data_IF_056871346957
#
_entry.id   IF_056871346957
#
_cell.length_a   1.000
_cell.length_b   1.000
_cell.length_c   1.000
_cell.angle_alpha   90.00
_cell.angle_beta   90.00
_cell.angle_gamma   90.00
#
_symmetry.space_group_name_H-M   'P 1'
#
loop_
_entity.id
_entity.type
_entity.pdbx_description
1 polymer ?
#
# COMPACT_ATOMS: atom_id res chain seq x y z
N UNK A 1 -8.32 -49.91 10.99
CA UNK A 1 -8.01 -50.23 9.74
C UNK A 1 -8.33 -48.99 9.19
N UNK A 2 -7.56 -47.68 8.94
CA UNK A 2 -6.60 -47.32 7.74
C UNK A 2 -7.52 -47.25 6.82
N UNK A 3 -8.20 -46.13 6.49
CA UNK A 3 -8.46 -45.49 5.02
C UNK A 3 -7.04 -44.95 4.79
N UNK A 4 -6.34 -45.83 3.33
CA UNK A 4 -5.53 -45.51 2.40
C UNK A 4 -5.73 -46.01 1.18
N UNK A 5 -5.44 -44.95 0.31
CA UNK A 5 -4.95 -44.94 -0.68
C UNK A 5 -6.14 -44.62 -2.02
N UNK A 6 -6.00 -43.63 -2.36
CA UNK A 6 -6.61 -42.83 -3.58
C UNK A 6 -5.92 -41.48 -3.96
N UNK A 7 -4.24 -41.90 -4.07
CA UNK A 7 -3.67 -41.04 -4.71
C UNK A 7 -3.15 -41.75 -6.18
N UNK A 8 -3.69 -41.22 -7.07
CA UNK A 8 -2.82 -41.97 -8.32
C UNK A 8 -1.56 -41.52 -8.49
N UNK A 9 -1.28 -42.64 -9.90
CA UNK A 9 0.32 -42.25 -9.86
C UNK A 9 0.86 -41.02 -9.82
N UNK A 10 1.76 -40.83 -8.79
CA UNK A 10 2.72 -39.62 -9.02
C UNK A 10 3.05 -39.02 -10.48
N UNK A 11 2.37 -37.84 -10.73
CA UNK A 11 3.37 -37.30 -12.31
C UNK A 11 4.57 -37.35 -12.44
N UNK A 12 5.39 -37.63 -13.20
CA UNK A 12 7.07 -37.85 -13.18
C UNK A 12 7.27 -36.36 -13.58
N UNK A 13 8.21 -36.01 -13.03
CA UNK A 13 8.22 -34.38 -13.61
C UNK A 13 8.80 -34.34 -14.48
N UNK A 14 8.38 -33.94 -15.57
CA UNK A 14 9.10 -33.67 -17.16
C UNK A 14 9.79 -32.78 -17.20
N UNK A 15 11.22 -32.25 -17.56
CA UNK A 15 12.05 -31.36 -17.93
C UNK A 15 12.37 -30.48 -18.90
N UNK A 16 11.78 -29.73 -19.59
CA UNK A 16 11.26 -29.12 -20.90
C UNK A 16 12.40 -28.62 -21.66
N UNK A 17 12.74 -28.53 -22.90
CA UNK A 17 13.68 -27.36 -23.24
C UNK A 17 13.63 -25.90 -22.88
N UNK A 18 12.40 -25.43 -22.24
CA UNK A 18 12.21 -23.87 -21.64
C UNK A 18 12.96 -23.75 -20.89
N UNK A 19 12.76 -24.72 -19.65
CA UNK A 19 13.59 -24.94 -18.09
C UNK A 19 14.71 -25.09 -18.12
N UNK A 20 15.40 -25.69 -19.36
CA UNK A 20 16.94 -25.49 -19.45
C UNK A 20 17.69 -23.69 -20.36
N UNK A 21 16.71 -23.65 -21.29
CA UNK A 21 16.47 -22.19 -21.43
C UNK A 21 16.79 -20.89 -20.33
N UNK A 22 15.97 -21.27 -19.57
CA UNK A 22 15.74 -20.49 -18.49
C UNK A 22 17.25 -20.27 -17.67
N UNK A 23 17.70 -21.46 -17.64
CA UNK A 23 18.65 -21.87 -16.79
C UNK A 23 19.88 -21.47 -17.32
N UNK A 24 20.10 -21.64 -18.63
CA UNK A 24 21.33 -21.16 -19.64
C UNK A 24 20.88 -19.49 -19.51
N UNK A 25 20.24 -18.56 -19.72
CA UNK A 25 19.94 -17.27 -19.57
C UNK A 25 20.25 -16.52 -18.04
N UNK A 26 20.34 -17.27 -17.04
CA UNK A 26 20.73 -17.48 -15.81
C UNK A 26 22.41 -17.49 -15.42
N UNK A 27 22.85 -18.34 -16.72
CA UNK A 27 24.16 -18.51 -16.51
C UNK A 27 24.93 -20.11 -15.71
N UNK A 28 23.39 -20.73 -15.24
CA UNK A 28 23.71 -21.70 -14.49
C UNK A 28 24.73 -22.54 -15.07
N UNK A 29 25.66 -23.39 -14.26
CA UNK A 29 26.32 -24.49 -14.90
C UNK A 29 25.74 -25.68 -14.34
N UNK A 30 25.27 -25.99 -13.46
CA UNK A 30 24.61 -26.93 -13.21
C UNK A 30 22.86 -26.97 -12.83
N UNK A 31 22.45 -27.86 -13.20
CA UNK A 31 20.85 -27.58 -13.11
C UNK A 31 20.31 -29.16 -12.36
N UNK A 32 19.90 -28.87 -11.15
CA UNK A 32 19.70 -30.29 -10.63
C UNK A 32 18.36 -30.92 -10.73
N UNK A 33 17.71 -31.63 -10.87
CA UNK A 33 16.82 -32.69 -11.09
C UNK A 33 16.18 -33.33 -10.02
N UNK A 34 14.51 -33.15 -10.07
CA UNK A 34 14.20 -34.50 -8.68
C UNK A 34 14.71 -35.87 -9.50
N UNK A 35 14.55 -36.71 -8.21
CA UNK A 35 14.73 -38.44 -8.57
C UNK A 35 13.46 -38.33 -9.98
N UNK A 36 13.22 -39.47 -10.82
CA UNK A 36 12.62 -40.35 -11.82
C UNK A 36 12.28 -38.99 -12.67
N UNK A 37 12.81 -37.72 -12.89
CA UNK A 37 12.32 -36.57 -14.04
C UNK A 37 12.73 -37.08 -15.25
N UNK A 38 11.85 -37.30 -16.21
CA UNK A 38 11.90 -37.05 -17.40
C UNK A 38 12.11 -36.26 -18.28
N UNK A 39 13.86 -36.15 -18.74
CA UNK A 39 14.48 -35.45 -19.99
C UNK A 39 14.10 -35.44 -20.88
N UNK A 40 13.27 -34.40 -21.91
CA UNK A 40 12.80 -34.56 -23.31
C UNK A 40 13.80 -34.07 -23.99
N UNK A 41 14.59 -34.92 -25.27
CA UNK A 41 15.61 -34.75 -26.03
C UNK A 41 15.77 -33.06 -26.61
N UNK A 42 15.24 -32.50 -26.48
CA UNK A 42 15.77 -31.15 -26.74
C UNK A 42 16.09 -30.11 -25.47
N UNK A 43 15.61 -30.65 -24.58
CA UNK A 43 15.79 -30.07 -23.24
C UNK A 43 17.87 -30.77 -22.96
N UNK A 44 18.10 -32.40 -23.42
CA UNK A 44 19.64 -32.26 -23.10
C UNK A 44 20.02 -31.80 -24.47
N UNK A 45 20.13 -32.11 -25.24
CA UNK A 45 20.88 -31.50 -26.13
C UNK A 45 20.87 -29.76 -26.00
N UNK A 46 20.20 -28.95 -25.17
CA UNK A 46 20.15 -27.33 -25.57
C UNK A 46 21.25 -27.92 -24.15
N UNK A 47 21.15 -28.52 -23.08
CA UNK A 47 21.74 -28.51 -22.26
C UNK A 47 23.39 -29.03 -22.35
N UNK A 48 23.79 -29.58 -23.20
CA UNK A 48 24.78 -30.19 -23.96
C UNK A 48 25.31 -29.08 -24.34
N UNK A 49 24.75 -28.25 -25.13
CA UNK A 49 24.91 -27.18 -26.36
C UNK A 49 25.80 -26.18 -25.57
N UNK A 50 25.38 -25.78 -23.92
CA UNK A 50 25.94 -24.59 -23.27
C UNK A 50 26.55 -24.74 -21.89
N UNK A 51 26.85 -26.41 -21.91
CA UNK A 51 28.00 -27.00 -21.10
C UNK A 51 27.49 -27.10 -19.85
N UNK A 52 25.71 -27.05 -19.76
CA UNK A 52 24.88 -27.14 -18.18
C UNK A 52 25.00 -28.40 -17.75
N UNK A 53 25.69 -29.21 -16.86
CA UNK A 53 25.64 -29.73 -16.15
C UNK A 53 24.21 -30.42 -15.46
N UNK A 54 23.99 -32.12 -16.00
CA UNK A 54 22.33 -32.16 -15.21
C UNK A 54 22.57 -33.10 -14.00
N UNK A 55 22.02 -33.00 -12.92
CA UNK A 55 22.44 -33.40 -11.64
C UNK A 55 21.52 -33.87 -11.08
N UNK A 56 20.86 -35.38 -10.87
CA UNK A 56 19.69 -36.39 -10.13
C UNK A 56 20.29 -36.16 -8.91
N UNK A 57 19.42 -35.20 -7.45
CA UNK A 57 19.54 -35.33 -6.53
C UNK A 57 18.26 -36.26 -5.67
N UNK A 58 19.29 -37.37 -5.05
CA UNK A 58 18.33 -38.20 -3.65
C UNK A 58 17.68 -37.47 -2.75
N UNK A 59 17.95 -36.40 -2.22
CA UNK A 59 17.52 -35.62 -1.26
C UNK A 59 16.54 -34.82 -1.58
N UNK A 60 15.22 -35.07 -0.71
CA UNK A 60 14.20 -34.06 -0.61
C UNK A 60 14.29 -32.84 -1.06
N UNK A 61 14.30 -32.37 -1.99
CA UNK A 61 13.87 -31.22 -2.38
C UNK A 61 12.87 -30.17 -1.70
N UNK A 62 12.39 -29.73 -0.64
CA UNK A 62 11.26 -28.75 0.01
C UNK A 62 10.80 -28.28 -0.91
N UNK A 63 9.83 -29.13 -0.84
CA UNK A 63 8.77 -28.16 -1.99
C UNK A 63 8.26 -27.38 -1.57
N UNK A 64 8.71 -25.86 -3.03
CA UNK A 64 8.55 -24.90 -3.03
C UNK A 64 6.98 -24.26 -3.04
N UNK A 65 6.40 -24.79 -1.54
CA UNK A 65 5.08 -24.56 -1.32
C UNK A 65 4.86 -23.62 -2.55
N UNK A 66 3.25 -23.62 -2.82
CA UNK A 66 2.61 -22.70 -3.89
C UNK A 66 3.15 -21.62 -3.87
N UNK A 67 3.56 -20.35 -5.03
CA UNK A 67 3.86 -19.23 -4.79
C UNK A 67 2.53 -18.71 -4.09
N UNK A 68 2.82 -18.33 -3.01
CA UNK A 68 1.65 -17.24 -2.42
C UNK A 68 1.81 -16.07 -2.39
N UNK A 69 1.03 -15.35 -3.02
CA UNK A 69 0.87 -13.62 -3.71
C UNK A 69 1.25 -13.76 -2.42
N UNK A 70 2.45 -12.68 -2.08
CA UNK A 70 2.53 -12.12 -1.00
C UNK A 70 1.49 -10.85 -0.16
N UNK A 71 1.33 -10.98 0.92
CA UNK A 71 0.08 -10.53 1.57
C UNK A 71 -1.43 -11.38 1.37
N UNK A 72 -1.36 -12.15 0.65
CA UNK A 72 -2.88 -12.78 -0.03
C UNK A 72 -4.09 -12.87 1.23
N UNK A 73 -3.71 -13.89 2.33
CA UNK A 73 -4.51 -13.81 3.30
C UNK A 73 -4.88 -12.00 4.05
N UNK A 74 -4.05 -11.51 4.15
CA UNK A 74 -4.38 -9.89 4.65
C UNK A 74 -5.17 -9.21 3.65
N UNK A 75 -4.98 -9.35 2.16
CA UNK A 75 -5.51 -8.77 1.25
C UNK A 75 -7.05 -9.32 1.27
N UNK A 76 -7.35 -10.85 1.08
CA UNK A 76 -8.46 -11.25 1.48
C UNK A 76 -9.60 -10.72 2.59
N UNK A 77 -8.77 -10.32 3.39
CA UNK A 77 -9.77 -10.03 5.18
C UNK A 77 -9.90 -8.41 4.75
N UNK A 78 -8.91 -7.79 4.20
CA UNK A 78 -8.58 -6.57 3.75
C UNK A 78 -10.30 -6.13 2.79
N UNK A 79 -10.19 -6.97 1.65
CA UNK A 79 -11.37 -6.89 0.86
C UNK A 79 -13.00 -7.31 1.57
N UNK A 80 -12.95 -8.52 2.44
CA UNK A 80 -14.11 -8.58 2.90
C UNK A 80 -14.56 -7.64 3.79
N UNK A 81 -13.31 -6.78 4.62
CA UNK A 81 -13.81 -5.55 5.55
C UNK A 81 -14.82 -4.57 4.62
N UNK A 82 -13.83 -3.88 3.44
CA UNK A 82 -14.19 -3.20 2.48
C UNK A 82 -15.61 -3.19 1.56
N UNK A 83 -15.96 -4.37 1.81
CA UNK A 83 -17.52 -5.13 1.46
C UNK A 83 -18.59 -4.86 2.46
N UNK A 84 -18.10 -5.21 3.33
CA UNK A 84 -18.89 -4.85 4.70
C UNK A 84 -18.73 -3.13 5.02
N UNK A 85 -18.09 -2.22 4.51
CA UNK A 85 -17.65 -1.36 4.96
C UNK A 85 -19.02 -0.36 4.05
N UNK A 86 -19.13 -0.60 2.52
CA UNK A 86 -19.88 -0.31 2.11
C UNK A 86 -20.12 1.09 1.47
N UNK A 87 -18.45 1.46 1.65
CA UNK A 87 -18.61 3.34 0.87
C UNK A 87 -18.15 3.14 -0.34
N UNK A 88 -18.51 4.82 -0.65
CA UNK A 88 -18.76 4.85 -2.49
C UNK A 88 -17.36 5.72 -2.03
N UNK A 89 -16.40 5.14 -3.33
CA UNK A 89 -15.26 5.87 -3.71
C UNK A 89 -15.15 6.24 -4.91
N UNK A 90 -14.68 7.75 -5.16
CA UNK A 90 -14.41 8.67 -6.25
C UNK A 90 -13.31 8.54 -6.69
N UNK A 91 -12.62 8.37 -7.58
CA UNK A 91 -11.52 8.10 -9.21
C UNK A 91 -12.10 8.54 -10.22
N UNK A 92 -10.68 9.79 -9.66
CA UNK A 92 -11.13 11.63 -10.43
C UNK A 92 -10.19 11.03 -11.70
N UNK A 93 -9.30 10.43 -12.09
CA UNK A 93 -8.71 10.03 -13.34
C UNK A 93 -9.52 8.85 -13.95
N UNK A 94 -10.81 8.90 -14.33
CA UNK A 94 -11.87 7.93 -14.91
C UNK A 94 -11.37 7.95 -16.34
N UNK A 95 -10.93 8.45 -16.93
CA UNK A 95 -9.99 8.29 -18.45
C UNK A 95 -8.29 7.00 -18.55
N UNK A 96 -8.18 6.95 -17.12
CA UNK A 96 -6.75 6.30 -17.27
C UNK A 96 -7.59 4.53 -17.46
N UNK A 97 -6.54 3.98 -17.85
CA UNK A 97 -7.09 2.74 -18.37
C UNK A 97 -7.44 1.60 -17.33
N UNK A 98 -5.79 1.71 -16.05
CA UNK A 98 -5.63 1.13 -14.84
C UNK A 98 -6.83 1.33 -14.43
N UNK A 99 -6.79 2.18 -13.78
CA UNK A 99 -8.18 3.13 -13.21
C UNK A 99 -9.56 2.07 -13.48
N UNK A 100 -9.58 2.53 -14.74
CA UNK A 100 -10.94 1.56 -15.19
C UNK A 100 -10.76 0.22 -14.95
N UNK A 101 -9.87 -0.57 -15.25
CA UNK A 101 -9.51 -2.24 -15.24
C UNK A 101 -9.83 -2.36 -13.58
N UNK A 102 -9.40 -1.29 -12.61
CA UNK A 102 -9.36 -1.50 -11.04
C UNK A 102 -10.91 -1.46 -11.13
N UNK A 103 -11.35 -0.27 -11.42
CA UNK A 103 -12.79 -0.22 -10.99
C UNK A 103 -13.83 -1.17 -11.50
N UNK A 104 -13.55 -2.06 -13.01
CA UNK A 104 -14.02 -3.44 -13.12
C UNK A 104 -13.58 -4.54 -12.04
N UNK A 105 -12.39 -4.33 -11.73
CA UNK A 105 -12.20 -5.40 -10.68
C UNK A 105 -13.15 -5.34 -9.44
N UNK A 106 -12.65 -3.74 -8.39
CA UNK A 106 -13.52 -3.73 -7.55
C UNK A 106 -15.22 -3.42 -7.63
N UNK A 107 -15.76 -3.51 -8.62
CA UNK A 107 -17.12 -3.88 -9.11
C UNK A 107 -17.19 -5.27 -9.16
N UNK A 108 -17.12 -5.90 -9.52
CA UNK A 108 -16.77 -7.29 -9.80
C UNK A 108 -16.82 -8.25 -8.51
N UNK A 109 -15.90 -7.77 -7.68
CA UNK A 109 -15.69 -8.69 -5.93
C UNK A 109 -16.46 -7.43 -5.08
N UNK A 110 -17.17 -7.03 -5.72
CA UNK A 110 -18.35 -5.83 -4.89
C UNK A 110 -17.12 -4.96 -3.75
N UNK A 111 -16.12 -4.89 -3.79
CA UNK A 111 -15.51 -4.06 -2.90
C UNK A 111 -15.62 -2.84 -2.48
N UNK A 112 -16.17 -1.95 -3.14
CA UNK A 112 -16.64 -1.00 -2.94
C UNK A 112 -17.97 -0.29 -4.11
N UNK A 113 -18.74 0.87 -3.76
CA UNK A 113 -18.95 1.34 -5.14
C UNK A 113 -18.50 2.75 -5.07
N UNK A 114 -18.76 2.46 -6.47
CA UNK A 114 -17.63 3.93 -7.25
C UNK A 114 -18.36 4.73 -8.49
N UNK A 115 -17.52 6.29 -8.17
CA UNK A 115 -17.70 7.08 -9.03
C UNK A 115 -16.56 7.39 -10.05
N UNK A 116 -16.81 7.47 -11.51
CA UNK A 116 -15.59 8.05 -11.96
C UNK A 116 -15.64 9.57 -12.67
N UNK A 117 -14.71 10.32 -12.53
CA UNK A 117 -14.75 11.94 -13.07
C UNK A 117 -14.08 11.70 -14.40
N UNK A 118 -14.67 12.69 -15.22
CA UNK A 118 -14.49 13.15 -16.35
C UNK A 118 -15.16 13.06 -17.49
N UNK A 119 -14.68 13.38 -18.95
CA UNK A 119 -16.04 13.87 -20.02
C UNK A 119 -16.79 12.25 -20.06
N UNK A 120 -18.10 12.08 -20.03
CA UNK A 120 -18.55 10.85 -20.18
C UNK A 120 -18.78 10.13 -21.22
N UNK A 121 -18.43 10.58 -22.78
CA UNK A 121 -18.05 9.85 -24.20
C UNK A 121 -16.54 9.04 -23.67
N UNK A 122 -15.68 9.72 -23.00
CA UNK A 122 -14.42 9.44 -23.02
C UNK A 122 -14.44 8.31 -21.79
N UNK A 123 -14.57 8.67 -20.71
CA UNK A 123 -15.09 7.57 -19.88
C UNK A 123 -15.26 6.19 -19.65
N UNK A 124 -16.66 6.36 -20.28
CA UNK A 124 -17.52 5.41 -21.03
C UNK A 124 -16.83 4.63 -21.99
N UNK A 125 -16.27 5.15 -23.04
CA UNK A 125 -15.16 4.15 -24.02
C UNK A 125 -13.93 3.42 -23.46
N UNK A 126 -13.41 4.37 -22.16
CA UNK A 126 -12.43 3.55 -21.45
C UNK A 126 -12.90 2.73 -20.64
N UNK A 127 -14.02 2.99 -19.75
CA UNK A 127 -14.17 1.72 -19.10
C UNK A 127 -14.72 0.43 -19.40
N UNK A 128 -15.08 0.60 -20.98
CA UNK A 128 -15.90 -0.32 -22.07
C UNK A 128 -14.25 -1.36 -22.40
N UNK A 129 -13.31 -0.72 -22.67
CA UNK A 129 -12.37 -0.92 -23.44
C UNK A 129 -11.68 -1.66 -22.17
N UNK A 130 -11.45 -1.87 -20.91
CA UNK A 130 -11.32 -2.10 -19.66
C UNK A 130 -12.39 -3.46 -19.19
N UNK A 131 -13.16 -3.44 -20.25
CA UNK A 131 -14.25 -4.58 -19.43
C UNK A 131 -15.15 -4.71 -17.88
N UNK A 132 -15.29 -2.88 -18.41
CA UNK A 132 -16.24 -2.24 -17.50
C UNK A 132 -17.63 -1.33 -18.04
N UNK A 133 -19.02 -2.29 -17.92
CA UNK A 133 -19.81 -2.03 -18.57
C UNK A 133 -20.21 -0.35 -17.85
N UNK A 134 -20.05 1.07 -18.54
CA UNK A 134 -19.98 2.01 -17.85
C UNK A 134 -21.99 2.17 -17.73
N UNK A 135 -22.84 1.30 -17.63
CA UNK A 135 -24.29 1.37 -16.68
C UNK A 135 -24.14 1.11 -15.48
N UNK A 136 -22.73 0.53 -15.11
CA UNK A 136 -22.61 -0.23 -13.41
C UNK A 136 -21.77 0.47 -12.79
N UNK A 137 -21.56 1.58 -13.15
CA UNK A 137 -20.53 3.05 -12.36
C UNK A 137 -20.98 4.27 -12.49
N UNK A 138 -21.19 5.03 -11.18
CA UNK A 138 -21.48 6.36 -11.82
C UNK A 138 -19.97 7.07 -12.79
N UNK A 139 -20.63 8.08 -13.56
CA UNK A 139 -19.73 8.96 -14.51
C UNK A 139 -20.04 10.43 -13.98
N UNK A 140 -19.18 10.81 -13.54
CA UNK A 140 -19.42 12.66 -13.71
C UNK A 140 -18.42 13.37 -14.14
N UNK A 141 -19.07 14.11 -15.24
CA UNK A 141 -17.83 15.14 -15.53
C UNK A 141 -17.86 16.65 -14.82
N UNK A 142 -16.77 16.76 -13.76
CA UNK A 142 -16.87 17.95 -13.16
C UNK A 142 -17.13 19.03 -14.18
N UNK A 143 -16.98 18.98 -15.42
CA UNK A 143 -17.29 20.27 -16.69
C UNK A 143 -18.86 21.07 -16.42
N UNK A 144 -19.77 19.51 -16.56
CA UNK A 144 -20.94 19.53 -16.66
C UNK A 144 -21.76 19.45 -15.81
N UNK A 145 -21.15 18.92 -14.70
CA UNK A 145 -21.93 18.64 -13.12
C UNK A 145 -22.68 19.73 -12.94
N UNK A 146 -24.36 19.16 -12.46
CA UNK A 146 -24.96 20.34 -11.77
C UNK A 146 -24.36 20.68 -10.19
N UNK A 147 -23.84 19.77 -9.66
CA UNK A 147 -22.84 20.08 -8.30
C UNK A 147 -21.62 21.17 -8.72
N UNK A 148 -21.42 21.23 -9.80
CA UNK A 148 -20.18 22.27 -10.12
C UNK A 148 -20.59 23.62 -9.52
N UNK A 149 -21.31 24.22 -9.59
CA UNK A 149 -21.47 26.10 -9.17
C UNK A 149 -21.69 26.02 -7.36
N UNK A 150 -22.50 24.79 -6.90
CA UNK A 150 -22.31 24.41 -5.43
C UNK A 150 -21.08 24.66 -4.85
N UNK A 151 -20.18 23.68 -5.27
CA UNK A 151 -19.02 23.32 -5.49
C UNK A 151 -17.97 24.52 -5.17
N UNK A 152 -18.51 25.66 -6.49
CA UNK A 152 -17.30 26.59 -6.70
C UNK A 152 -17.27 28.04 -5.39
N UNK A 153 -18.55 27.84 -4.99
CA UNK A 153 -19.11 28.32 -4.02
C UNK A 153 -18.70 27.93 -2.77
N UNK A 154 -18.37 26.85 -2.59
CA UNK A 154 -18.05 26.24 -1.23
C UNK A 154 -16.63 26.34 -0.84
N UNK A 155 -16.00 26.22 -2.06
CA UNK A 155 -14.57 26.16 -2.07
C UNK A 155 -13.82 27.83 -2.33
N UNK A 156 -14.84 28.87 -2.32
CA UNK A 156 -14.91 30.00 -2.38
C UNK A 156 -14.95 30.19 -0.80
N UNK A 157 -15.77 29.93 -0.64
CA UNK A 157 -15.98 29.93 1.15
C UNK A 157 -14.69 29.32 2.23
N UNK A 158 -14.33 28.29 1.63
CA UNK A 158 -13.52 27.51 2.16
C UNK A 158 -11.97 28.78 2.27
N UNK A 159 -11.60 29.06 0.94
CA UNK A 159 -10.23 29.43 1.02
C UNK A 159 -10.04 31.15 -0.21
N UNK A 160 -11.40 31.87 0.05
CA UNK A 160 -11.10 33.12 -0.15
C UNK A 160 -10.52 33.90 0.70
N UNK A 161 -10.59 33.84 1.79
CA UNK A 161 -9.74 34.19 3.02
C UNK A 161 -8.22 34.05 2.78
N UNK A 162 -7.86 32.93 1.86
CA UNK A 162 -6.41 33.05 1.42
C UNK A 162 -6.24 33.48 0.12
N UNK A 163 -6.91 34.28 -0.39
CA UNK A 163 -6.89 34.40 -1.53
C UNK A 163 -7.27 34.16 -3.19
N UNK A 164 -8.10 33.14 -2.95
CA UNK A 164 -8.87 32.43 -3.61
C UNK A 164 -9.57 33.39 -4.42
N UNK A 165 -10.33 33.39 -5.62
CA UNK A 165 -10.80 34.52 -6.51
C UNK A 165 -12.34 33.83 -6.71
N UNK A 166 -13.41 34.19 -7.80
CA UNK A 166 -14.43 33.33 -7.95
C UNK A 166 -14.07 32.59 -9.22
N UNK A 167 -12.90 33.14 -10.00
CA UNK A 167 -12.34 32.55 -11.22
C UNK A 167 -11.69 31.36 -10.93
N UNK A 168 -10.24 31.63 -9.96
CA UNK A 168 -9.76 30.80 -9.37
C UNK A 168 -10.63 29.30 -8.62
N UNK A 169 -11.92 29.57 -8.54
CA UNK A 169 -12.64 28.68 -7.87
C UNK A 169 -13.12 27.46 -8.54
N UNK A 170 -13.62 28.44 -9.75
CA UNK A 170 -14.01 28.02 -10.87
C UNK A 170 -13.01 27.00 -11.73
N UNK A 171 -12.17 27.55 -11.84
CA UNK A 171 -10.69 26.93 -12.67
C UNK A 171 -10.34 25.22 -11.40
N UNK A 172 -10.58 25.72 -10.33
CA UNK A 172 -10.47 24.05 -9.31
C UNK A 172 -11.43 23.34 -9.48
N UNK A 173 -12.71 24.07 -9.06
CA UNK A 173 -13.93 23.16 -9.53
C UNK A 173 -13.99 22.28 -10.82
N UNK A 174 -13.34 22.78 -12.08
CA UNK A 174 -13.31 22.27 -13.58
C UNK A 174 -11.80 21.20 -13.33
N UNK A 175 -10.88 21.29 -12.24
CA UNK A 175 -10.10 19.63 -11.91
C UNK A 175 -10.83 18.58 -11.42
N UNK A 176 -10.33 17.57 -11.87
CA UNK A 176 -11.03 16.07 -11.55
C UNK A 176 -10.47 15.97 -10.20
N UNK A 177 -9.39 16.50 -8.97
CA UNK A 177 -8.88 15.92 -8.21
C UNK A 177 -9.22 16.63 -6.96
N UNK A 178 -10.00 18.14 -7.46
CA UNK A 178 -10.28 18.87 -6.87
C UNK A 178 -11.92 18.69 -6.66
N UNK A 179 -12.61 18.86 -7.87
CA UNK A 179 -13.50 18.17 -7.94
C UNK A 179 -14.09 16.99 -6.92
N UNK A 180 -13.11 15.71 -6.79
CA UNK A 180 -13.66 14.62 -6.38
C UNK A 180 -13.15 14.98 -4.99
N UNK A 181 -12.26 15.47 -4.30
CA UNK A 181 -11.93 16.25 -3.17
C UNK A 181 -13.53 16.84 -2.64
N UNK A 182 -13.92 17.77 -3.11
CA UNK A 182 -14.99 18.31 -2.80
C UNK A 182 -16.24 17.57 -2.77
N UNK A 183 -16.50 16.08 -3.85
CA UNK A 183 -17.57 15.36 -3.28
C UNK A 183 -17.45 14.69 -2.16
N UNK A 184 -16.10 14.42 -1.72
CA UNK A 184 -16.03 13.59 -0.45
C UNK A 184 -16.19 14.58 0.90
N UNK A 185 -15.48 15.85 0.90
CA UNK A 185 -16.25 17.00 1.30
C UNK A 185 -17.39 17.33 1.97
N UNK A 186 -18.25 16.96 0.97
CA UNK A 186 -19.86 17.12 0.97
C UNK A 186 -20.60 15.83 0.86
N UNK A 187 -20.09 14.99 1.42
CA UNK A 187 -20.69 13.82 1.88
C UNK A 187 -21.35 13.01 0.15
N UNK A 188 -21.14 13.76 -1.09
CA UNK A 188 -21.32 12.62 -2.13
C UNK A 188 -20.24 11.33 -2.76
N UNK A 189 -19.11 11.42 -1.79
CA UNK A 189 -18.34 10.30 -1.82
C UNK A 189 -18.15 9.97 -0.65
N UNK A 190 -17.52 9.09 0.05
CA UNK A 190 -17.06 8.75 1.68
C UNK A 190 -15.73 8.59 1.28
N UNK A 191 -14.98 8.87 0.56
CA UNK A 191 -13.12 8.81 0.64
C UNK A 191 -13.06 8.86 -1.19
N UNK A 192 -11.32 8.99 -1.67
CA UNK A 192 -11.16 9.44 -2.92
C UNK A 192 -9.91 8.79 -2.75
N UNK A 193 -9.24 8.37 -4.06
CA UNK A 193 -8.32 7.36 -4.32
C UNK A 193 -7.79 8.23 -5.80
N UNK A 194 -6.75 8.89 -5.83
CA UNK A 194 -6.40 9.54 -6.95
C UNK A 194 -4.51 9.21 -7.37
N UNK A 195 -3.60 9.94 -8.32
CA UNK A 195 -2.57 9.85 -8.28
C UNK A 195 -1.79 8.90 -9.28
N UNK A 196 -2.89 8.17 -9.97
CA UNK A 196 -2.64 7.03 -11.40
C UNK A 196 -1.35 7.82 -12.34
N UNK A 197 -1.85 8.86 -12.57
CA UNK A 197 -1.52 10.02 -13.90
C UNK A 197 -1.32 11.71 -12.89
N UNK A 198 -1.70 12.00 -11.95
CA UNK A 198 -1.30 13.13 -11.17
C UNK A 198 -0.24 12.86 -10.32
N UNK A 199 0.53 14.01 -9.97
CA UNK A 199 1.49 14.05 -9.05
C UNK A 199 1.18 14.13 -7.13
N UNK A 200 1.65 13.68 -6.44
CA UNK A 200 0.92 13.36 -4.80
C UNK A 200 1.32 14.67 -4.37
N UNK A 201 1.72 15.83 -5.21
CA UNK A 201 1.22 17.40 -4.67
C UNK A 201 -0.04 17.97 -5.43
N UNK A 202 -0.60 17.11 -6.34
CA UNK A 202 -2.52 17.56 -7.06
C UNK A 202 -3.13 16.95 -6.15
N UNK A 203 -2.60 15.52 -5.65
CA UNK A 203 -3.65 14.81 -5.02
C UNK A 203 -3.83 15.32 -3.34
N UNK A 204 -2.98 15.76 -2.96
CA UNK A 204 -2.81 15.87 -1.85
C UNK A 204 -3.03 17.29 -1.29
N UNK A 205 -2.19 18.47 -2.11
CA UNK A 205 -2.85 19.61 -1.39
C UNK A 205 -4.59 20.02 -1.50
N UNK A 206 -5.17 19.17 -3.11
CA UNK A 206 -6.70 19.97 -2.72
C UNK A 206 -7.44 19.24 -1.22
N UNK A 207 -6.80 17.97 -0.80
CA UNK A 207 -7.27 17.26 0.34
C UNK A 207 -6.65 17.67 1.58
N UNK A 208 -5.80 19.05 1.87
CA UNK A 208 -4.98 19.50 2.68
C UNK A 208 -6.32 21.64 2.57
N UNK A 209 -6.76 21.88 1.77
CA UNK A 209 -7.37 22.91 1.56
C UNK A 209 -8.94 22.48 1.67
N UNK A 210 -9.49 21.45 1.20
CA UNK A 210 -10.81 20.95 1.45
C UNK A 210 -10.69 20.41 2.57
N UNK A 211 -10.23 18.88 3.19
CA UNK A 211 -10.91 18.26 4.32
C UNK A 211 -10.01 18.62 4.85
N UNK A 212 -8.53 18.94 5.09
CA UNK A 212 -7.99 19.14 6.04
C UNK A 212 -7.90 18.43 7.46
N UNK A 213 -6.78 18.40 8.09
CA UNK A 213 -6.34 17.58 9.17
C UNK A 213 -7.96 17.26 9.83
N UNK A 214 -8.00 15.97 10.77
CA UNK A 214 -8.51 15.55 11.67
C UNK A 214 -8.36 17.06 12.98
N UNK A 215 -9.25 17.11 14.41
CA UNK A 215 -9.17 17.80 15.36
C UNK A 215 -8.06 17.41 16.12
N UNK A 216 -7.88 15.79 16.38
CA UNK A 216 -6.97 15.46 16.92
C UNK A 216 -5.93 15.01 16.45
N UNK A 217 -5.39 15.36 15.07
CA UNK A 217 -4.36 15.47 13.88
C UNK A 217 -3.37 16.90 14.06
N UNK A 218 -2.33 16.31 14.87
CA UNK A 218 -1.41 17.58 14.11
C UNK A 218 -1.01 17.67 12.96
N UNK A 219 -0.64 16.86 12.02
CA UNK A 219 -0.17 16.57 10.52
C UNK A 219 -1.01 15.76 10.17
N UNK A 220 -0.92 15.62 8.86
CA UNK A 220 -0.94 14.32 7.87
C UNK A 220 0.11 14.02 7.49
N UNK A 221 0.30 12.72 7.76
CA UNK A 221 1.43 11.69 7.09
C UNK A 221 1.01 10.47 6.34
N UNK A 222 1.93 9.91 5.69
CA UNK A 222 1.28 8.36 5.18
C UNK A 222 2.09 7.35 5.66
N UNK A 223 1.56 6.05 5.33
CA UNK A 223 2.08 4.99 5.51
C UNK A 223 2.41 3.92 4.13
N UNK A 224 3.16 2.96 4.54
CA UNK A 224 2.92 1.99 3.31
C UNK A 224 2.38 0.49 3.60
N UNK A 225 1.69 -0.30 3.22
CA UNK A 225 1.40 -1.63 4.15
C UNK A 225 2.40 -2.58 2.94
N UNK A 226 3.65 -3.12 3.89
CA UNK A 226 4.49 -3.70 3.07
C UNK A 226 4.68 -5.01 3.24
N UNK A 227 3.74 -5.63 2.24
CA UNK A 227 3.68 -7.15 2.39
C UNK A 227 4.74 -8.06 1.91
N UNK A 228 5.20 -8.64 2.66
CA UNK A 228 6.39 -9.15 1.95
C UNK A 228 6.70 -10.96 1.74
N UNK A 229 7.10 -11.32 0.74
CA UNK A 229 6.96 -12.45 0.38
C UNK A 229 7.69 -13.84 1.40
N UNK A 230 6.76 -14.87 1.77
CA UNK A 230 7.03 -16.14 2.72
C UNK A 230 6.61 -15.71 3.75
N UNK A 231 5.88 -14.19 4.17
CA UNK A 231 5.54 -13.85 5.41
C UNK A 231 4.34 -13.65 5.24
N UNK A 232 3.39 -14.14 6.68
CA UNK A 232 1.96 -13.53 7.14
C UNK A 232 1.87 -12.18 7.09
N UNK A 233 3.11 -11.98 7.96
CA UNK A 233 3.13 -10.15 8.51
C UNK A 233 3.26 -8.98 7.41
N UNK A 234 2.17 -8.19 8.17
CA UNK A 234 2.20 -6.64 7.03
C UNK A 234 3.11 -6.04 7.90
N UNK A 235 4.26 -5.41 7.53
CA UNK A 235 4.57 -4.28 8.25
C UNK A 235 4.09 -2.85 7.52
N UNK A 236 3.91 -1.75 8.20
CA UNK A 236 3.64 -0.40 8.42
C UNK A 236 4.99 0.55 8.20
N UNK A 237 4.75 1.39 7.03
CA UNK A 237 6.53 1.94 6.69
C UNK A 237 5.56 3.30 6.88
N UNK A 238 5.90 4.22 7.40
CA UNK A 238 5.55 5.71 8.22
C UNK A 238 6.60 6.66 8.46
N UNK A 239 6.64 7.68 8.29
CA UNK A 239 6.20 8.57 7.06
C UNK A 239 7.11 7.93 5.70
N UNK A 240 6.79 7.87 4.64
CA UNK A 240 7.15 8.23 3.41
C UNK A 240 6.78 8.65 2.36
N UNK A 241 5.75 9.69 2.24
CA UNK A 241 4.89 10.70 1.27
C UNK A 241 5.07 11.64 1.13
N UNK A 242 4.93 12.29 2.51
CA UNK A 242 4.90 13.44 3.30
C UNK A 242 5.84 14.20 4.26
N UNK A 243 6.12 14.31 5.13
CA UNK A 243 6.83 15.02 5.95
C UNK A 243 8.61 14.52 5.37
N UNK A 244 8.86 15.62 4.84
CA UNK A 244 10.45 15.92 4.58
C UNK A 244 11.54 15.85 6.04
N UNK A 245 11.34 16.70 6.94
CA UNK A 245 12.16 16.77 7.96
C UNK A 245 11.43 17.02 8.93
N UNK A 246 10.20 15.85 9.58
CA UNK A 246 9.16 16.12 10.60
C UNK A 246 10.51 16.11 11.81
N UNK A 247 9.96 17.71 12.97
CA UNK A 247 10.68 17.07 14.62
C UNK A 247 9.86 16.17 15.20
N UNK A 248 10.72 16.16 16.30
CA UNK A 248 10.52 14.88 17.20
C UNK A 248 9.22 14.73 17.43
N UNK A 249 8.22 15.88 18.03
CA UNK A 249 6.78 15.95 18.17
C UNK A 249 5.90 15.21 16.87
N UNK A 250 6.50 15.90 15.73
CA UNK A 250 5.28 15.35 14.26
C UNK A 250 5.74 13.99 14.52
N UNK A 251 7.40 13.33 14.57
CA UNK A 251 7.86 12.00 14.07
C UNK A 251 6.96 11.12 15.39
N UNK A 252 6.43 11.84 17.02
CA UNK A 252 5.49 11.54 17.73
C UNK A 252 4.40 11.28 17.23
N UNK A 253 3.70 12.13 16.69
CA UNK A 253 2.81 12.72 16.07
C UNK A 253 1.90 11.03 15.04
N UNK A 254 3.07 10.99 13.98
CA UNK A 254 3.33 10.04 12.97
C UNK A 254 2.95 8.28 13.89
N UNK A 255 4.16 8.42 14.61
CA UNK A 255 4.09 7.20 15.45
C UNK A 255 2.89 6.72 15.97
N UNK A 256 1.70 7.83 16.61
CA UNK A 256 0.31 7.45 16.73
C UNK A 256 -0.10 7.53 15.99
N UNK A 257 -0.41 7.93 14.86
CA UNK A 257 -1.23 8.26 13.99
C UNK A 257 -1.21 6.71 13.07
N UNK A 258 -0.06 6.47 13.15
CA UNK A 258 0.53 4.89 12.18
C UNK A 258 0.14 3.91 13.27
N UNK A 259 0.00 3.97 14.00
CA UNK A 259 -0.58 2.78 15.10
C UNK A 259 -2.25 2.22 15.10
N UNK A 260 -2.40 4.11 14.95
CA UNK A 260 -4.38 3.81 14.79
C UNK A 260 -4.52 3.21 13.70
N UNK A 261 -3.96 3.53 12.29
CA UNK A 261 -4.15 2.90 10.95
C UNK A 261 -3.74 1.70 11.00
N UNK A 262 -2.74 0.89 11.62
CA UNK A 262 -2.32 -0.29 11.82
C UNK A 262 -3.93 -1.09 12.59
N UNK A 263 -4.34 -0.71 13.53
CA UNK A 263 -5.22 -1.36 14.45
C UNK A 263 -6.59 -1.56 13.22
N UNK A 264 -6.57 0.32 12.85
CA UNK A 264 -8.03 -0.24 11.91
C UNK A 264 -7.80 -1.10 10.62
N UNK A 265 -6.31 -1.63 9.99
CA UNK A 265 -6.25 -2.39 9.26
C UNK A 265 -6.46 -3.68 9.57
N UNK A 266 -6.53 -3.97 10.98
CA UNK A 266 -6.33 -5.33 11.60
C UNK A 266 -5.12 -6.03 12.01
N UNK A 267 -4.28 -4.65 12.08
CA UNK A 267 -2.54 -5.09 12.52
C UNK A 267 -2.50 -4.65 13.86
N UNK A 268 -1.84 -5.58 14.61
CA UNK A 268 -1.76 -5.49 15.89
C UNK A 268 -0.28 -4.50 16.14
N UNK A 269 -0.23 -3.08 16.58
CA UNK A 269 0.65 -2.09 16.82
C UNK A 269 1.69 -2.42 17.29
N UNK A 270 2.97 -2.82 17.12
CA UNK A 270 4.56 -2.42 18.11
C UNK A 270 5.14 -1.29 17.29
N UNK A 271 5.40 -0.54 17.57
CA UNK A 271 6.57 0.54 17.00
C UNK A 271 7.66 0.71 17.19
N UNK A 272 8.16 0.85 16.18
CA UNK A 272 9.55 1.08 16.05
C UNK A 272 10.21 2.35 15.89
N UNK A 273 10.48 3.31 16.33
CA UNK A 273 11.21 4.44 16.21
C UNK A 273 12.64 4.03 15.22
N UNK A 274 12.80 4.25 14.23
CA UNK A 274 13.33 3.75 13.45
C UNK A 274 14.63 5.13 13.64
N UNK A 275 16.10 4.40 13.36
CA UNK A 275 17.46 5.61 13.82
C UNK A 275 18.76 4.75 13.01
N UNK A 276 19.65 5.05 13.32
CA UNK A 276 21.15 3.96 12.59
C UNK A 276 21.68 3.90 14.08
N UNK A 277 21.10 4.35 15.27
CA UNK A 277 21.56 3.18 16.42
C UNK A 277 20.46 3.15 17.30
N UNK A 278 20.70 1.95 17.93
CA UNK A 278 19.49 1.41 18.76
C UNK A 278 20.05 1.41 20.39
N UNK A 279 18.88 2.23 20.86
CA UNK A 279 19.04 3.12 22.25
C UNK A 279 20.42 3.67 22.27
N UNK A 280 21.29 3.32 23.19
CA UNK A 280 22.92 3.91 23.52
C UNK A 280 23.64 3.81 22.90
N UNK A 281 23.74 3.24 21.59
CA UNK A 281 24.33 2.38 20.88
C UNK A 281 25.22 3.77 19.91
N UNK A 282 24.82 4.81 19.88
CA UNK A 282 25.21 6.35 18.78
C UNK A 282 24.80 7.46 19.07
N UNK A 283 25.14 8.56 19.16
CA UNK A 283 24.57 10.09 19.37
C UNK A 283 24.65 10.86 18.46
N UNK A 284 24.21 11.87 18.14
CA UNK A 284 23.73 12.82 16.96
C UNK A 284 22.25 13.36 17.03
N UNK A 285 22.39 14.37 16.54
CA UNK A 285 21.18 15.08 16.18
C UNK A 285 19.92 14.26 15.82
N UNK A 286 20.01 13.21 14.58
CA UNK A 286 19.05 12.32 14.26
C UNK A 286 18.40 10.75 15.60
N UNK A 287 19.58 10.83 16.18
CA UNK A 287 19.69 9.82 17.46
C UNK A 287 18.59 10.36 18.48
N UNK A 288 19.19 11.84 18.50
CA UNK A 288 18.48 12.58 19.65
C UNK A 288 16.75 13.17 19.36
N UNK A 289 16.68 13.35 18.02
CA UNK A 289 15.14 13.04 17.53
C UNK A 289 14.64 12.11 18.00
N UNK A 290 15.12 10.82 17.26
CA UNK A 290 14.39 9.74 17.62
C UNK A 290 13.74 9.21 18.80
N UNK A 291 15.23 9.69 20.27
CA UNK A 291 14.76 9.47 21.31
C UNK A 291 13.87 10.48 21.78
N UNK A 292 13.98 11.77 21.72
CA UNK A 292 12.78 12.55 22.40
C UNK A 292 11.69 12.19 21.09
N UNK A 293 11.46 11.75 20.15
CA UNK A 293 9.68 11.63 19.87
C UNK A 293 9.62 10.19 20.73
N UNK A 294 10.54 9.41 20.96
CA UNK A 294 9.94 8.10 21.60
C UNK A 294 9.53 8.26 23.03
N UNK A 295 9.83 9.46 23.59
CA UNK A 295 9.61 9.73 25.30
C UNK A 295 8.39 10.46 25.14
N UNK A 296 7.97 11.33 23.43
CA UNK A 296 6.58 11.99 23.43
C UNK A 296 5.67 10.95 23.13
N UNK A 297 6.30 9.77 22.63
CA UNK A 297 4.85 8.68 22.27
C UNK A 297 4.40 8.13 23.88
N UNK A 298 5.15 7.45 24.37
CA UNK A 298 4.88 7.01 25.48
C UNK A 298 4.67 7.66 26.60
N UNK A 299 4.70 9.23 26.65
CA UNK A 299 3.37 10.10 27.41
C UNK A 299 2.27 10.45 26.90
N UNK A 300 2.52 10.38 25.53
CA UNK A 300 0.73 10.49 24.77
C UNK A 300 0.52 9.28 24.90
N UNK A 301 0.26 8.00 24.69
CA UNK A 301 0.01 6.62 24.35
C UNK A 301 1.07 5.83 25.39
N UNK A 302 0.62 6.31 26.55
CA UNK A 302 1.61 4.84 27.72
C UNK A 302 1.34 3.33 27.48
N UNK A 303 0.32 3.08 26.77
CA UNK A 303 -0.89 1.67 26.52
C UNK A 303 -0.04 0.96 24.75
N UNK A 304 0.86 2.06 24.13
CA UNK A 304 1.13 1.77 23.42
C UNK A 304 2.42 0.65 23.22
N UNK A 305 2.67 -0.30 22.48
CA UNK A 305 4.02 -1.08 22.31
C UNK A 305 5.23 -0.29 21.79
N UNK A 306 5.84 0.78 22.60
CA UNK A 306 6.57 1.58 21.52
C UNK A 306 8.00 1.71 21.54
N UNK A 307 9.02 1.47 21.12
CA UNK A 307 10.82 1.51 21.16
C UNK A 307 11.31 2.42 20.40
N UNK A 308 12.65 2.90 20.74
CA UNK A 308 13.03 3.97 19.76
C UNK A 308 14.67 3.94 20.87
N UNK A 309 15.52 4.61 19.86
CA UNK A 309 16.08 4.62 18.46
C UNK A 309 16.17 3.27 18.53
N UNK A 310 15.78 2.15 17.22
CA UNK A 310 16.04 1.32 16.75
C UNK A 310 16.93 1.56 15.66
N UNK A 311 17.62 0.38 14.97
CA UNK A 311 18.15 0.02 13.61
C UNK A 311 16.99 -1.32 12.87
N UNK A 312 16.85 -0.69 11.71
CA UNK A 312 15.79 -1.82 11.22
C UNK A 312 16.18 -3.10 11.53
N UNK A 313 17.36 -3.70 11.66
CA UNK A 313 17.76 -4.88 11.76
C UNK A 313 17.53 -5.01 13.35
N UNK A 314 17.52 -4.62 14.28
CA UNK A 314 17.05 -4.90 15.64
C UNK A 314 15.33 -4.81 15.81
N UNK A 315 14.61 -3.80 14.86
CA UNK A 315 13.54 -3.78 14.78
C UNK A 315 12.79 -5.00 14.33
N UNK A 316 13.01 -5.63 13.32
CA UNK A 316 12.37 -6.73 12.62
C UNK A 316 12.76 -8.11 13.02
N UNK A 317 14.44 -8.14 13.73
CA UNK A 317 14.97 -9.49 13.35
C UNK A 317 14.76 -9.92 15.07
N UNK A 318 14.15 -11.46 15.18
CA UNK A 318 13.86 -11.75 16.80
C UNK A 318 15.74 -12.00 17.33
N UNK A 319 16.51 -12.50 16.60
CA UNK A 319 18.11 -12.70 17.56
C UNK A 319 18.85 -10.96 17.29
N UNK A 320 18.42 -10.42 16.34
CA UNK A 320 19.33 -9.01 16.38
C UNK A 320 18.75 -8.24 17.61
N UNK A 321 17.26 -8.20 17.48
CA UNK A 321 16.71 -7.71 18.70
C UNK A 321 16.69 -7.74 20.20
N UNK A 322 17.08 -9.12 20.52
CA UNK A 322 17.14 -9.74 21.58
C UNK A 322 18.34 -9.10 21.90
N UNK A 323 19.47 -9.13 21.20
CA UNK A 323 20.94 -9.23 21.55
C UNK A 323 21.13 -7.87 21.56
N UNK A 324 19.99 -6.57 20.69
CA UNK A 324 20.79 -4.99 20.55
C UNK A 324 19.81 -4.29 21.80
N UNK A 325 18.75 -5.24 22.06
CA UNK A 325 18.02 -4.57 22.78
C UNK A 325 16.57 -5.06 23.58
N UNK A 326 17.54 -6.13 24.88
CA UNK A 326 16.94 -7.20 25.69
C UNK A 326 15.74 -6.91 26.08
N UNK A 327 14.97 -7.09 26.41
CA UNK A 327 13.40 -7.13 26.92
C UNK A 327 12.84 -5.94 26.49
N UNK A 328 12.88 -5.83 25.12
CA UNK A 328 12.06 -4.71 24.68
C UNK A 328 10.61 -5.50 24.03
N UNK A 329 9.46 -4.71 23.91
CA UNK A 329 8.36 -5.39 23.99
C UNK A 329 8.23 -5.22 22.46
N UNK A 330 8.95 -4.64 21.40
CA UNK A 330 8.70 -4.28 20.14
C UNK A 330 10.03 -4.67 19.45
N UNK A 331 11.39 -4.67 19.74
CA UNK A 331 12.11 -5.11 19.28
C UNK A 331 12.08 -6.57 18.61
N UNK A 332 13.06 -6.96 17.21
CA UNK A 332 12.62 -8.22 16.57
C UNK A 332 11.09 -8.77 16.15
N UNK A 333 10.30 -7.81 17.01
CA UNK A 333 8.78 -7.98 16.58
C UNK A 333 7.77 -6.80 15.64
N UNK A 334 8.54 -5.88 15.54
CA UNK A 334 7.78 -4.45 15.10
C UNK A 334 6.90 -4.88 14.10
N UNK A 335 5.78 -4.24 14.00
CA UNK A 335 4.84 -4.49 12.93
C UNK A 335 4.50 -2.83 12.81
N UNK A 336 4.99 -1.98 13.22
CA UNK A 336 4.72 -0.50 12.20
C UNK A 336 6.82 0.29 12.95
N UNK A 337 7.15 0.21 11.61
CA UNK A 337 8.18 1.17 11.53
C UNK A 337 8.15 2.30 10.98
N UNK A 338 8.44 3.50 11.87
CA UNK A 338 8.36 4.92 11.78
C UNK A 338 9.63 5.55 11.79
N UNK A 339 9.91 6.11 10.39
CA UNK A 339 11.34 6.72 9.36
C UNK A 339 11.45 8.21 9.94
N UNK A 340 12.64 8.27 10.48
CA UNK A 340 13.46 9.70 11.09
C UNK A 340 12.62 10.79 9.96
N UNK A 341 13.28 10.68 9.18
CA UNK A 341 12.80 11.52 7.56
C UNK A 341 11.82 10.80 6.59
N UNK A 342 11.68 11.82 5.47
CA UNK A 342 11.42 11.45 4.17
C UNK A 342 12.04 10.37 3.01
N UNK A 343 13.59 10.90 3.02
CA UNK A 343 14.35 10.26 2.68
C UNK A 343 14.73 8.66 3.10
N UNK A 344 14.72 8.71 4.15
CA UNK A 344 15.04 7.04 4.96
C UNK A 344 13.65 6.43 4.64
N UNK A 345 12.45 6.77 4.72
CA UNK A 345 10.79 5.84 4.53
C UNK A 345 11.22 5.64 2.43
N UNK A 346 11.23 6.98 2.33
CA UNK A 346 11.07 7.27 0.97
C UNK A 346 12.13 5.69 0.00
N UNK A 347 13.51 5.56 0.32
CA UNK A 347 13.86 4.89 -0.12
C UNK A 347 14.19 3.52 0.30
N UNK A 348 13.87 3.74 1.77
CA UNK A 348 13.69 2.17 2.23
C UNK A 348 12.43 0.97 1.23
N UNK A 349 11.18 1.90 1.59
CA UNK A 349 10.20 1.26 0.83
C UNK A 349 10.10 0.70 -0.79
N UNK A 350 10.32 1.80 -1.32
CA UNK A 350 11.18 1.00 -2.70
C UNK A 350 12.11 0.67 -2.59
N UNK A 351 13.08 0.36 -2.20
CA UNK A 351 14.36 -0.48 -1.82
C UNK A 351 13.76 -1.67 -1.43
N UNK A 352 12.60 -2.07 -0.78
CA UNK A 352 12.09 -3.42 0.28
C UNK A 352 10.97 -3.69 -1.44
N UNK A 353 10.50 -2.67 -1.79
CA UNK A 353 9.52 -3.70 -3.05
C UNK A 353 10.10 -3.92 -3.89
N UNK A 354 11.13 -3.50 -4.65
CA UNK A 354 12.24 -3.44 -6.02
C UNK A 354 13.14 -4.99 -5.69
N UNK A 355 13.29 -5.20 -4.76
CA UNK A 355 14.66 -6.03 -4.37
C UNK A 355 14.25 -7.00 -3.59
N UNK A 356 13.40 -7.09 -2.91
CA UNK A 356 12.66 -8.76 -1.71
C UNK A 356 11.46 -8.84 -2.91
N UNK A 357 10.65 -8.18 -3.96
CA UNK A 357 9.48 -8.78 -4.40
C UNK A 357 8.09 -8.56 -3.83
N UNK A 358 8.25 -7.68 -2.99
CA UNK A 358 7.12 -7.54 -2.03
C UNK A 358 5.63 -6.28 -2.40
N UNK A 359 4.92 -6.97 -1.95
CA UNK A 359 3.32 -6.19 -2.69
C UNK A 359 3.58 -4.61 -1.38
N UNK A 360 3.64 -3.23 -1.99
CA UNK A 360 3.76 -1.90 -1.41
C UNK A 360 2.05 -1.32 -1.52
N UNK A 361 1.32 -1.25 -0.60
CA UNK A 361 -0.13 -0.95 -1.00
C UNK A 361 0.42 0.69 -0.22
N UNK A 362 -0.01 1.88 -0.84
CA UNK A 362 0.11 2.93 -0.39
C UNK A 362 0.52 3.65 -1.69
N UNK A 363 0.45 5.09 -1.15
CA UNK A 363 0.44 6.02 0.24
C UNK A 363 -1.02 5.87 0.44
N UNK A 364 -1.03 5.25 2.01
CA UNK A 364 -1.95 5.56 2.72
C UNK A 364 -2.45 6.99 3.44
N UNK A 365 -2.48 8.19 2.90
CA UNK A 365 -2.95 9.28 4.02
C UNK A 365 -3.55 8.94 5.33
N UNK A 366 -3.34 9.20 6.89
CA UNK A 366 -3.81 9.62 7.33
C UNK A 366 -3.71 10.74 8.47
N UNK A 367 -4.66 11.16 9.13
CA UNK A 367 -4.20 12.30 9.89
C UNK A 367 -5.77 13.41 9.36
N UNK A 368 -6.18 12.57 7.88
CA UNK A 368 -7.44 13.89 7.41
C UNK A 368 -8.82 13.92 8.23
N UNK A 369 -9.80 14.68 8.07
CA UNK A 369 -11.28 14.60 8.61
C UNK A 369 -12.01 13.39 7.76
N UNK A 370 -11.22 13.08 6.79
CA UNK A 370 -12.31 12.38 5.77
C UNK A 370 -11.29 11.87 4.76
N UNK A 371 -11.38 10.20 4.11
CA UNK A 371 -9.86 9.39 3.66
C UNK A 371 -10.12 9.99 2.14
N UNK A 372 -8.68 10.81 1.80
CA UNK A 372 -8.51 10.85 -0.22
C UNK A 372 -6.68 10.21 0.08
N UNK A 373 -6.46 9.41 -0.60
CA UNK A 373 -5.31 8.01 -0.70
C UNK A 373 -4.45 9.12 -2.05
N UNK A 374 -3.38 8.66 -2.22
CA UNK A 374 -2.62 8.86 -3.06
C UNK A 374 -1.85 7.45 -3.58
N UNK A 375 -2.18 7.61 -5.22
CA UNK A 375 -1.34 6.22 -6.50
C UNK A 375 0.09 6.82 -6.85
N UNK A 376 1.20 5.74 -6.15
CA UNK A 376 2.39 6.07 -7.47
C UNK A 376 2.09 6.56 -8.86
N UNK A 377 2.16 7.05 -9.47
CA UNK A 377 2.18 7.06 -10.91
C UNK A 377 2.41 5.68 -11.91
N UNK A 378 3.78 5.15 -11.38
CA UNK A 378 3.79 3.58 -11.83
C UNK A 378 2.91 2.34 -10.95
N UNK A 379 1.96 2.66 -10.19
CA UNK A 379 0.99 1.99 -9.86
C UNK A 379 0.18 1.00 -10.52
N UNK A 380 0.46 -0.66 -10.23
CA UNK A 380 -0.27 -2.01 -11.01
C UNK A 380 -2.11 -1.15 -10.63
N UNK A 381 -2.59 -2.38 -11.32
CA UNK A 381 -4.45 -2.55 -11.20
C UNK A 381 -4.39 -3.12 -9.90
N UNK A 382 -3.68 -4.23 -9.48
CA UNK A 382 -3.64 -4.69 -8.06
C UNK A 382 -3.71 -3.40 -7.09
N UNK A 383 -2.88 -2.56 -7.05
CA UNK A 383 -2.33 -1.74 -6.16
C UNK A 383 -3.56 -0.61 -6.08
N UNK A 384 -4.37 0.07 -7.14
CA UNK A 384 -5.20 0.89 -7.23
C UNK A 384 -6.42 -0.48 -6.91
N UNK A 385 -6.74 -1.00 -7.05
CA UNK A 385 -8.06 -2.14 -6.18
C UNK A 385 -7.78 -2.10 -4.73
N UNK A 386 -6.18 -2.79 -4.25
CA UNK A 386 -5.60 -2.94 -2.75
C UNK A 386 -5.81 -1.06 -2.12
N UNK A 387 -5.73 0.10 -2.54
CA UNK A 387 -5.73 1.75 -2.08
C UNK A 387 -7.39 1.44 -1.78
N UNK A 388 -8.01 1.59 -2.85
CA UNK A 388 -9.44 1.40 -2.79
C UNK A 388 -10.12 0.79 -1.98
N UNK A 389 -9.55 -0.54 -1.53
CA UNK A 389 -10.15 -1.11 -0.43
C UNK A 389 -10.01 -0.50 1.18
N UNK A 390 -8.77 -0.13 0.97
CA UNK A 390 -8.02 0.33 2.36
C UNK A 390 -8.57 1.84 2.56
N UNK A 391 -8.94 2.71 1.69
CA UNK A 391 -9.56 3.75 1.53
C UNK A 391 -11.33 3.61 2.22
N UNK A 392 -12.09 2.71 1.75
CA UNK A 392 -13.14 2.02 2.00
C UNK A 392 -12.97 1.66 3.77
N UNK A 393 -12.05 1.50 4.04
CA UNK A 393 -12.11 0.76 5.54
C UNK A 393 -12.15 1.73 6.45
N UNK A 394 -10.89 2.89 5.99
CA UNK A 394 -10.66 3.92 6.58
C UNK A 394 -12.09 5.10 6.51
N UNK A 395 -12.95 4.70 5.60
CA UNK A 395 -14.25 5.91 5.70
C UNK A 395 -15.32 5.27 6.67
N UNK A 396 -15.25 3.92 6.87
CA UNK A 396 -16.13 3.35 7.90
C UNK A 396 -15.83 3.78 9.26
N UNK A 397 -14.39 4.36 9.74
CA UNK A 397 -14.37 4.61 11.27
C UNK A 397 -14.78 6.54 11.12
N UNK A 398 -14.62 6.94 9.97
CA UNK A 398 -14.67 8.23 9.62
C UNK A 398 -16.28 8.68 9.97
N UNK A 399 -16.91 7.19 9.57
CA UNK A 399 -18.50 8.24 9.78
C UNK A 399 -18.89 8.12 11.60
N UNK A 400 -19.17 9.01 12.04
CA UNK A 400 -19.76 9.22 13.26
C UNK A 400 -20.78 8.10 13.26
N UNK A 401 -20.71 7.29 14.06
CA UNK A 401 -21.87 6.14 15.17
C UNK A 401 -23.24 6.79 14.56
N UNK A 402 -24.30 6.52 13.83
CA UNK A 402 -25.01 6.93 13.78
C UNK A 402 -26.19 7.13 14.65
#
# INVERSE_FOLDING_TARGET
>A
MTSRDLTGPARRPVVTRSRVRDAVGRGVRELRLPAGAILTPDARDLARDHGVRLVVSDGAVPERGATTVPGAGFLDALYARAREADRTIVLPEGTEPRVCAAAASVREQRIARLVLLGPDDVVAATARAAGLDPGDVAIWDPQTSPHRAAFERRYLELRGSKGVTADLARAAMGDVSCFGTMMVAEGLADGMVSGAVHTTAETVRPALEIIRTADDAELVSSVFLMCLPGTRDVLVYADCAVNVNPTARQVAAIAVASARTARQLGIEPRVALLSYATHGSGSGPDVDLVREATALVRAAAPELPVDGPLQYDAAVDPGVGERKAPGSPVAGRATVLVFPDLSAGNIAYKAVQRSAGALAVGPVLQGLRKPVNDLSRGASVEDIVSTIAVTAVQAQVAAPAS
#
